data_IF_780312070460
#
_entry.id   IF_780312070460
#
_cell.length_a   1.000
_cell.length_b   1.000
_cell.length_c   1.000
_cell.angle_alpha   90.00
_cell.angle_beta   90.00
_cell.angle_gamma   90.00
#
_symmetry.space_group_name_H-M   'P 1'
#
loop_
_entity.id
_entity.type
_entity.pdbx_description
1 polymer ?
#
# COMPACT_ATOMS: atom_id res chain seq x y z
N UNK A 1 -9.09 0.51 1.62
CA UNK A 1 -8.28 -0.15 1.89
C UNK A 1 -8.45 -1.63 2.19
N UNK A 2 -9.41 -2.29 0.79
CA UNK A 2 -10.03 -3.43 0.68
C UNK A 2 -8.78 -4.04 -0.25
N UNK A 3 -7.26 -3.74 -0.20
CA UNK A 3 -6.97 -4.72 -1.27
C UNK A 3 -5.71 -4.99 -0.05
N UNK A 4 -5.45 -4.34 1.19
CA UNK A 4 -4.43 -4.77 1.92
C UNK A 4 -5.22 -6.04 3.33
N UNK A 5 -3.88 -6.81 3.82
CA UNK A 5 -4.46 -7.98 4.68
C UNK A 5 -4.24 -6.33 6.33
N UNK A 6 -4.90 -6.81 7.04
CA UNK A 6 -5.55 -6.08 8.46
C UNK A 6 -3.79 -6.34 8.97
N UNK A 7 -2.75 -6.86 9.36
CA UNK A 7 -1.93 -6.55 9.61
C UNK A 7 -0.49 -6.04 8.65
N UNK A 8 -0.60 -5.77 7.10
CA UNK A 8 -0.07 -4.87 6.17
C UNK A 8 1.25 -3.93 7.06
N UNK A 9 1.94 -4.21 6.36
CA UNK A 9 3.30 -3.64 6.67
C UNK A 9 3.44 -2.51 5.58
N UNK A 10 3.60 -1.16 5.67
CA UNK A 10 4.11 0.11 4.91
C UNK A 10 4.91 0.50 5.14
N UNK A 11 5.82 0.85 3.90
CA UNK A 11 7.07 1.30 4.42
C UNK A 11 7.24 2.34 3.39
N UNK A 12 7.20 4.28 3.77
CA UNK A 12 7.35 4.98 2.71
C UNK A 12 8.18 5.76 3.22
N UNK A 13 9.50 6.74 2.98
CA UNK A 13 9.58 8.15 3.07
C UNK A 13 8.74 9.02 3.67
N UNK A 14 7.33 8.95 2.94
CA UNK A 14 6.44 10.15 2.60
C UNK A 14 5.94 9.91 4.04
N UNK A 15 5.70 8.98 5.02
CA UNK A 15 5.43 8.02 6.19
C UNK A 15 5.90 9.26 7.42
N UNK A 16 7.56 9.17 7.17
CA UNK A 16 8.66 10.01 8.07
C UNK A 16 7.60 11.46 8.09
N UNK A 17 7.89 11.94 6.97
CA UNK A 17 7.55 13.32 6.22
C UNK A 17 6.33 13.94 6.81
N UNK A 18 5.63 13.02 6.97
CA UNK A 18 3.93 13.66 7.29
C UNK A 18 4.01 13.29 8.70
N UNK A 19 4.70 12.18 9.85
CA UNK A 19 4.99 12.61 10.88
C UNK A 19 5.81 13.61 11.35
N UNK A 20 6.83 14.21 11.02
CA UNK A 20 7.17 15.57 10.75
C UNK A 20 6.19 16.59 10.79
N UNK A 21 5.39 16.70 9.51
CA UNK A 21 4.39 17.84 9.15
C UNK A 21 3.22 18.12 9.85
N UNK A 22 2.73 17.04 10.27
CA UNK A 22 1.93 16.88 11.44
C UNK A 22 1.70 17.05 12.66
N UNK A 23 3.66 17.28 13.75
CA UNK A 23 3.39 17.93 15.05
C UNK A 23 3.48 15.77 15.45
N UNK A 24 3.97 15.30 14.76
CA UNK A 24 3.72 13.95 15.15
C UNK A 24 2.06 13.35 15.54
N UNK A 25 1.64 13.32 14.57
CA UNK A 25 -0.12 12.81 14.84
C UNK A 25 -0.09 11.77 13.71
N UNK A 26 0.08 12.03 12.67
CA UNK A 26 0.06 11.03 11.50
C UNK A 26 1.34 10.46 10.82
N UNK A 27 1.34 9.12 10.31
CA UNK A 27 2.79 8.75 10.30
C UNK A 27 4.02 8.13 11.13
N UNK A 28 4.69 7.85 10.98
CA UNK A 28 5.71 6.97 12.06
C UNK A 28 7.36 7.68 11.71
N UNK A 29 8.14 7.95 13.14
CA UNK A 29 9.49 8.20 12.66
C UNK A 29 10.53 7.66 11.97
N UNK A 30 10.04 6.24 11.65
CA UNK A 30 11.00 5.17 11.08
C UNK A 30 10.33 4.97 9.50
N UNK A 31 9.40 5.75 9.29
CA UNK A 31 8.36 5.83 7.67
C UNK A 31 7.92 4.17 7.87
N UNK A 32 7.49 3.77 8.57
CA UNK A 32 7.15 2.17 8.67
C UNK A 32 5.44 2.44 9.42
N UNK A 33 4.52 2.00 8.55
CA UNK A 33 3.11 2.29 9.43
C UNK A 33 3.09 0.44 9.39
N UNK A 34 2.74 -0.12 10.40
CA UNK A 34 1.73 -1.58 10.19
C UNK A 34 0.33 -1.45 10.98
N UNK A 35 -0.65 -2.30 9.99
CA UNK A 35 -1.76 -2.56 10.19
C UNK A 35 -2.38 -1.48 9.36
N UNK A 36 -3.93 -1.81 9.15
CA UNK A 36 -4.83 -1.04 8.15
C UNK A 36 -5.30 0.00 8.88
N UNK A 37 -5.53 0.08 10.46
CA UNK A 37 -5.94 1.06 11.23
C UNK A 37 -5.01 1.95 11.16
N UNK A 38 -3.82 2.02 10.92
CA UNK A 38 -2.75 3.45 10.84
C UNK A 38 -2.47 3.85 9.77
N UNK A 39 -2.34 3.05 8.58
CA UNK A 39 -2.74 3.42 7.43
C UNK A 39 -3.85 4.61 6.70
N UNK A 40 -4.66 3.80 7.38
CA UNK A 40 -6.10 4.90 7.05
C UNK A 40 -6.11 6.71 7.42
N UNK A 41 -5.56 6.78 8.64
CA UNK A 41 -5.12 8.44 9.03
C UNK A 41 -4.42 8.84 7.74
N UNK A 42 -3.07 8.45 7.48
CA UNK A 42 -2.42 8.85 6.39
C UNK A 42 -2.79 8.65 5.63
N UNK A 43 -3.59 7.73 4.65
CA UNK A 43 -4.22 7.84 3.49
C UNK A 43 -5.17 9.16 3.37
N UNK A 44 -6.11 9.26 4.46
CA UNK A 44 -7.27 10.08 4.40
C UNK A 44 -6.41 11.78 4.38
N UNK A 45 -5.57 11.79 5.04
CA UNK A 45 -4.19 13.04 4.88
C UNK A 45 -4.13 13.20 3.61
N UNK A 46 -3.30 12.14 3.26
CA UNK A 46 -2.70 12.55 1.93
C UNK A 46 -3.88 12.82 0.79
N UNK A 47 -5.36 12.34 1.04
CA UNK A 47 -6.15 12.38 -0.20
C UNK A 47 -6.77 13.86 -0.07
N UNK A 48 -6.65 14.43 1.15
CA UNK A 48 -7.66 15.82 1.57
C UNK A 48 -6.43 16.82 0.93
N UNK A 49 -5.01 16.50 1.30
CA UNK A 49 -4.27 17.49 0.28
C UNK A 49 -4.05 17.55 -0.94
N UNK A 50 -4.56 16.28 -1.32
CA UNK A 50 -4.11 16.38 -2.89
C UNK A 50 -5.75 15.84 -4.05
N UNK A 51 -6.08 17.31 -3.64
CA UNK A 51 -7.49 17.37 -4.75
C UNK A 51 -7.63 16.58 -5.95
N UNK A 52 -6.20 17.26 -6.61
CA UNK A 52 -6.17 16.20 -7.99
C UNK A 52 -5.16 15.78 -8.01
N UNK A 53 -5.20 14.90 -7.25
CA UNK A 53 -4.41 13.32 -6.97
C UNK A 53 -4.91 12.44 -8.59
N UNK A 54 -3.27 12.44 -9.10
CA UNK A 54 -3.57 11.60 -10.31
C UNK A 54 -2.53 10.83 -10.50
N UNK A 55 -2.71 9.49 -10.63
CA UNK A 55 -1.58 8.44 -10.63
C UNK A 55 -1.65 7.76 -12.73
N UNK A 56 -0.87 8.34 -13.06
CA UNK A 56 -0.37 7.31 -14.50
C UNK A 56 0.43 6.16 -14.32
N UNK A 57 -0.13 4.91 -15.08
CA UNK A 57 0.56 4.04 -14.67
C UNK A 57 2.01 3.89 -15.82
N UNK A 58 2.96 3.69 -15.54
CA UNK A 58 4.44 3.42 -16.31
C UNK A 58 4.36 1.85 -16.44
N UNK A 59 5.03 0.89 -15.57
CA UNK A 59 5.01 -0.33 -15.54
C UNK A 59 5.10 -1.17 -14.49
N UNK A 60 4.39 -2.33 -14.41
CA UNK A 60 4.50 -3.30 -13.75
C UNK A 60 5.76 -4.60 -13.80
N UNK A 61 6.42 -4.53 -12.96
CA UNK A 61 7.59 -5.78 -13.01
C UNK A 61 6.84 -6.88 -11.94
N UNK A 62 6.86 -8.12 -12.11
CA UNK A 62 7.06 -9.23 -11.52
C UNK A 62 8.54 -9.58 -10.74
N UNK A 63 8.23 -9.69 -9.69
CA UNK A 63 9.34 -10.15 -9.24
C UNK A 63 9.68 -11.53 -8.87
N UNK A 64 11.08 -12.07 -8.39
CA UNK A 64 11.51 -13.79 -8.20
C UNK A 64 10.04 -14.47 -7.35
N UNK A 65 10.19 -15.86 -7.47
CA UNK A 65 8.79 -16.76 -6.63
C UNK A 65 8.85 -15.57 -5.19
N UNK A 66 7.49 -16.27 -5.28
CA UNK A 66 7.28 -15.49 -3.49
C UNK A 66 6.09 -14.39 -3.67
N UNK A 67 5.67 -13.79 -4.70
CA UNK A 67 4.53 -12.86 -4.67
C UNK A 67 4.63 -11.56 -4.82
N UNK A 68 6.28 -10.85 -5.25
CA UNK A 68 6.67 -9.67 -5.48
C UNK A 68 6.44 -8.94 -6.82
N UNK A 69 6.04 -7.72 -6.69
CA UNK A 69 5.51 -7.00 -8.55
C UNK A 69 5.84 -5.86 -7.18
N UNK A 70 6.37 -4.77 -8.45
CA UNK A 70 6.89 -3.85 -8.48
C UNK A 70 6.03 -3.01 -9.31
N UNK A 71 5.26 -1.68 -9.49
CA UNK A 71 4.74 -0.90 -10.31
C UNK A 71 5.37 0.25 -10.17
N UNK A 72 6.20 0.68 -11.58
CA UNK A 72 6.27 2.40 -11.73
C UNK A 72 5.08 2.85 -12.24
N UNK A 73 4.93 4.05 -11.62
CA UNK A 73 3.70 5.39 -11.75
C UNK A 73 3.92 6.78 -11.63
N UNK A 74 3.58 7.43 -12.49
CA UNK A 74 3.90 8.94 -12.26
C UNK A 74 2.74 9.83 -11.52
N UNK A 75 3.07 10.50 -10.86
CA UNK A 75 1.92 11.73 -10.35
C UNK A 75 2.17 12.79 -11.01
N UNK A 76 0.63 13.71 -10.35
CA UNK A 76 0.45 14.88 -10.98
C UNK A 76 1.33 15.86 -11.26
N UNK A 77 2.36 15.81 -10.15
CA UNK A 77 2.91 16.57 -9.83
C UNK A 77 4.60 16.05 -10.90
N UNK A 78 4.76 14.94 -11.87
CA UNK A 78 5.38 15.11 -12.80
C UNK A 78 6.24 13.28 -12.10
N UNK A 79 6.52 13.72 -10.59
CA UNK A 79 7.21 12.45 -9.63
C UNK A 79 7.26 11.44 -9.98
N UNK A 80 8.16 10.22 -10.39
CA UNK A 80 8.34 9.39 -10.77
C UNK A 80 7.99 8.28 -9.06
N UNK A 81 7.04 7.52 -9.06
CA UNK A 81 6.98 6.38 -8.13
C UNK A 81 7.28 5.22 -8.43
N UNK A 82 7.91 4.11 -7.60
CA UNK A 82 8.08 2.70 -7.58
C UNK A 82 7.54 2.35 -6.20
N UNK A 83 6.33 1.23 -6.11
CA UNK A 83 6.03 0.69 -5.29
C UNK A 83 5.79 -0.62 -5.41
N UNK A 84 6.40 -1.15 -4.04
CA UNK A 84 7.19 -2.85 -4.58
C UNK A 84 5.63 -3.08 -3.64
N UNK A 85 5.29 -4.59 -3.82
CA UNK A 85 4.00 -5.07 -3.13
C UNK A 85 4.32 -6.48 -2.66
N UNK A 86 4.38 -6.96 -1.44
CA UNK A 86 4.37 -8.84 -1.14
C UNK A 86 2.75 -9.13 -1.24
N UNK A 87 1.92 -9.98 -2.10
CA UNK A 87 0.92 -10.68 -2.23
C UNK A 87 1.13 -11.54 -1.40
N UNK A 88 -0.05 -12.04 -0.39
CA UNK A 88 0.14 -12.76 0.64
C UNK A 88 -0.65 -14.15 0.00
N UNK A 89 -0.36 -15.23 0.50
CA UNK A 89 -0.90 -16.93 0.12
C UNK A 89 -2.38 -16.14 0.03
N UNK A 90 -2.98 -16.70 -1.28
CA UNK A 90 -4.54 -16.67 -0.77
C UNK A 90 -4.99 -17.32 0.14
N UNK A 91 -5.99 -16.60 1.25
CA UNK A 91 -6.56 -16.89 2.18
C UNK A 91 -7.10 -18.34 2.07
N UNK A 92 -6.63 -19.73 2.65
CA UNK A 92 -7.28 -20.96 2.80
C UNK A 92 -8.39 -20.34 3.07
N UNK A 93 -9.33 -21.66 2.08
CA UNK A 93 -11.03 -22.35 2.63
C UNK A 93 -10.28 -22.38 4.09
N UNK A 94 -11.02 -21.85 5.67
CA UNK A 94 -11.21 -22.28 6.68
C UNK A 94 -11.76 -23.59 6.89
N UNK A 95 -11.37 -24.71 7.53
CA UNK A 95 -11.85 -25.77 7.73
C UNK A 95 -12.77 -25.23 9.24
N UNK A 96 -14.11 -25.51 8.84
CA UNK A 96 -15.10 -25.22 10.18
C UNK A 96 -16.07 -24.70 9.48
N UNK A 97 -17.70 -25.00 9.20
CA UNK A 97 -18.62 -23.95 9.48
C UNK A 97 -19.53 -24.17 7.26
N UNK A 98 -20.45 -24.32 7.53
CA UNK A 98 -21.38 -24.96 6.44
C UNK A 98 -21.51 -23.32 6.38
N UNK A 99 -21.54 -22.76 5.23
CA UNK A 99 -21.89 -21.91 4.72
C UNK A 99 -22.67 -21.95 3.15
N UNK A 100 -23.58 -21.87 2.37
CA UNK A 100 -23.44 -21.83 1.13
C UNK A 100 -23.74 -20.98 0.28
N UNK A 101 -22.79 -20.58 -1.30
CA UNK A 101 -23.00 -19.62 -1.77
C UNK A 101 -21.60 -19.30 -1.93
N UNK A 102 -21.40 -19.05 -4.07
CA UNK A 102 -19.97 -18.07 -3.89
C UNK A 102 -18.78 -18.92 -4.15
N UNK A 103 -18.33 -19.24 -4.87
CA UNK A 103 -16.78 -19.52 -5.39
C UNK A 103 -16.13 -18.40 -5.38
N UNK A 104 -15.87 -17.52 -4.46
CA UNK A 104 -15.15 -16.31 -4.45
C UNK A 104 -13.70 -16.73 -3.82
N UNK A 105 -12.88 -16.87 -5.03
CA UNK A 105 -11.56 -17.15 -4.62
C UNK A 105 -10.70 -16.19 -4.21
N UNK A 106 -10.77 -16.03 -2.59
CA UNK A 106 -10.23 -15.01 -1.81
C UNK A 106 -9.43 -14.41 -2.53
N UNK A 107 -8.88 -12.96 -2.89
CA UNK A 107 -8.34 -12.32 -3.56
C UNK A 107 -7.03 -12.54 -2.86
N UNK A 108 -5.57 -12.95 -3.37
CA UNK A 108 -4.42 -12.33 -2.67
C UNK A 108 -4.45 -10.92 -1.72
N UNK A 109 -4.17 -10.83 -0.88
CA UNK A 109 -4.07 -9.51 -0.30
C UNK A 109 -2.41 -8.69 0.07
N UNK A 110 -2.38 -7.66 -0.49
CA UNK A 110 -1.17 -7.26 -0.11
C UNK A 110 -0.32 -7.20 1.50
N UNK A 111 0.80 -7.96 1.97
CA UNK A 111 1.29 -8.14 3.20
C UNK A 111 2.20 -6.97 3.16
N UNK A 112 2.80 -6.48 2.35
CA UNK A 112 3.85 -5.60 2.44
C UNK A 112 3.85 -4.82 1.34
N UNK A 113 4.49 -3.39 1.59
CA UNK A 113 4.85 -2.51 0.66
C UNK A 113 6.26 -1.46 1.24
N UNK A 114 6.64 -1.09 0.01
CA UNK A 114 7.72 -0.41 0.24
C UNK A 114 7.85 1.05 -1.14
N UNK A 115 7.60 1.81 -0.21
CA UNK A 115 7.66 3.17 -1.70
C UNK A 115 8.90 3.86 -1.92
N UNK A 116 9.22 4.02 -3.42
CA UNK A 116 10.62 4.77 -3.22
C UNK A 116 10.14 5.45 -4.63
N UNK A 117 11.09 6.75 -4.85
CA UNK A 117 10.65 8.40 -5.31
C UNK A 117 11.76 8.59 -5.89
N UNK A 118 11.73 7.95 -7.23
CA UNK A 118 12.82 8.06 -8.18
C UNK A 118 13.62 9.61 -8.45
N UNK A 119 12.45 10.19 -8.62
CA UNK A 119 12.71 11.52 -9.10
C UNK A 119 11.57 12.89 -8.45
N UNK A 120 12.13 14.18 -7.57
CA UNK A 120 11.28 14.74 -7.02
C UNK A 120 11.97 16.08 -7.69
N UNK A 121 10.73 16.70 -8.67
CA UNK A 121 11.13 18.16 -9.40
C UNK A 121 10.85 19.33 -8.27
#
# INVERSE_FOLDING_TARGET
MSHYSPGVVFESPRVAAAYSSTGCQVGSPDGVLVGVDSLRPYFAQGIAALPALQLTWGKLLQGPPGGWYALEYTRETGATVIESFLLGPPAAKGDGGQDLQGTSSRRPLITHVRVFYESVC
#
